data_IF_343782658619
#
_entry.id   IF_343782658619
#
_cell.length_a   1.000
_cell.length_b   1.000
_cell.length_c   1.000
_cell.angle_alpha   90.00
_cell.angle_beta   90.00
_cell.angle_gamma   90.00
#
_symmetry.space_group_name_H-M   'P 1'
#
loop_
_entity.id
_entity.type
_entity.pdbx_description
1 polymer ?
#
# COMPACT_ATOMS: atom_id res chain seq x y z
N UNK A 1 19.55 34.55 -35.40
CA UNK A 1 19.38 33.72 -33.87
C UNK A 1 18.27 33.07 -33.99
N UNK A 2 19.16 31.36 -34.41
CA UNK A 2 18.22 30.18 -33.93
C UNK A 2 17.13 30.39 -32.70
N UNK A 3 15.97 29.96 -32.81
CA UNK A 3 15.48 29.58 -31.91
C UNK A 3 15.17 28.32 -31.22
N UNK A 4 15.28 28.26 -29.91
CA UNK A 4 15.52 26.82 -29.27
C UNK A 4 14.93 25.48 -29.63
N UNK A 5 13.54 26.27 -30.55
CA UNK A 5 12.89 25.13 -31.39
C UNK A 5 13.74 23.94 -32.51
N UNK A 6 15.11 24.60 -33.00
CA UNK A 6 15.95 23.85 -34.15
C UNK A 6 16.83 22.75 -33.51
N UNK A 7 17.36 22.56 -31.74
CA UNK A 7 18.11 21.53 -31.67
C UNK A 7 17.04 20.38 -31.17
N UNK A 8 17.34 19.54 -32.43
CA UNK A 8 16.86 17.82 -31.58
C UNK A 8 17.68 17.38 -30.89
N UNK A 9 18.06 17.02 -29.65
CA UNK A 9 19.24 16.49 -29.24
C UNK A 9 18.87 15.25 -28.97
N UNK A 10 17.34 14.46 -28.86
CA UNK A 10 16.95 13.69 -28.06
C UNK A 10 15.85 13.15 -29.57
N UNK A 11 16.12 11.76 -29.89
CA UNK A 11 14.77 11.04 -30.84
C UNK A 11 13.54 11.63 -30.16
N UNK A 12 12.51 11.66 -30.90
CA UNK A 12 11.23 12.26 -30.84
C UNK A 12 10.04 10.64 -30.31
N UNK A 13 9.68 11.14 -29.21
CA UNK A 13 9.12 10.29 -28.70
C UNK A 13 8.00 9.13 -29.40
N UNK A 14 8.16 7.80 -29.28
CA UNK A 14 7.32 6.80 -30.21
C UNK A 14 5.54 7.36 -29.58
N UNK A 15 5.32 7.18 -30.92
CA UNK A 15 3.58 7.75 -30.69
C UNK A 15 2.93 7.01 -29.81
N UNK A 16 2.47 7.23 -29.02
CA UNK A 16 1.89 6.44 -27.61
C UNK A 16 1.05 5.19 -28.31
N UNK A 17 0.30 5.38 -29.03
CA UNK A 17 -0.59 4.04 -29.40
C UNK A 17 0.27 3.53 -29.97
N UNK A 18 1.80 3.28 -30.78
CA UNK A 18 2.83 2.43 -30.95
C UNK A 18 2.97 1.24 -30.01
N UNK A 19 3.03 1.91 -28.88
CA UNK A 19 3.58 1.33 -27.07
C UNK A 19 1.94 0.27 -26.52
N UNK A 20 1.28 1.25 -26.65
CA UNK A 20 0.10 0.58 -25.81
C UNK A 20 -0.02 -0.58 -25.95
N UNK A 21 -0.20 -1.21 -27.17
CA UNK A 21 -0.30 -2.75 -26.88
C UNK A 21 0.34 -3.34 -26.25
N UNK A 22 1.26 -3.44 -26.75
CA UNK A 22 2.15 -3.88 -25.66
C UNK A 22 2.59 -3.51 -24.54
N UNK A 23 2.24 -2.54 -23.95
CA UNK A 23 2.42 -2.04 -22.82
C UNK A 23 1.34 -2.44 -21.92
N UNK A 24 -0.24 -2.86 -22.25
CA UNK A 24 -1.31 -3.24 -21.89
C UNK A 24 -1.22 -5.06 -21.90
N UNK A 25 -0.71 -5.43 -22.97
CA UNK A 25 -0.60 -6.88 -23.05
C UNK A 25 0.53 -7.28 -21.61
N UNK A 26 1.19 -6.20 -21.83
CA UNK A 26 2.43 -6.66 -20.04
C UNK A 26 1.49 -6.45 -18.85
N UNK A 27 0.69 -5.36 -18.37
CA UNK A 27 -0.75 -5.15 -17.64
C UNK A 27 -1.53 -6.29 -17.46
N UNK A 28 -1.68 -7.37 -18.74
CA UNK A 28 -2.32 -8.47 -18.41
C UNK A 28 -2.34 -9.33 -18.32
N UNK A 29 -0.90 -10.04 -18.67
CA UNK A 29 0.10 -10.72 -17.89
C UNK A 29 0.50 -10.67 -16.42
N UNK A 30 0.79 -9.54 -15.92
CA UNK A 30 0.71 -9.22 -14.24
C UNK A 30 -1.05 -9.68 -14.03
N UNK A 31 -2.17 -8.79 -14.34
CA UNK A 31 -3.61 -8.89 -13.80
C UNK A 31 -3.60 -10.84 -13.67
N UNK A 32 -3.77 -11.68 -14.74
CA UNK A 32 -3.71 -13.01 -14.72
C UNK A 32 -2.86 -13.55 -13.60
N UNK A 33 -1.49 -13.11 -13.42
CA UNK A 33 -0.54 -14.20 -12.60
C UNK A 33 -1.06 -13.69 -11.31
N UNK A 34 -1.44 -12.67 -10.89
CA UNK A 34 -2.06 -11.94 -9.38
C UNK A 34 -2.84 -12.69 -9.41
N UNK A 35 -3.93 -12.59 -9.68
CA UNK A 35 -5.54 -13.33 -9.69
C UNK A 35 -5.43 -14.88 -9.34
N UNK A 36 -4.72 -15.53 -10.36
CA UNK A 36 -4.29 -16.78 -10.49
C UNK A 36 -5.08 -18.15 -10.29
N UNK A 37 -6.43 -17.45 -10.92
CA UNK A 37 -7.20 -18.62 -10.75
C UNK A 37 -7.29 -20.02 -11.22
N UNK A 38 -7.57 -20.88 -10.54
CA UNK A 38 -7.58 -22.41 -10.92
C UNK A 38 -9.04 -22.69 -11.33
N UNK A 39 -8.88 -23.78 -12.13
CA UNK A 39 -9.90 -24.91 -12.65
C UNK A 39 -11.37 -25.59 -11.59
N UNK A 40 -12.05 -25.14 -11.27
CA UNK A 40 -13.32 -25.21 -10.15
C UNK A 40 -13.45 -24.00 -9.15
N UNK A 41 -12.80 -23.28 -9.32
CA UNK A 41 -12.39 -22.17 -8.10
C UNK A 41 -13.82 -21.79 -7.98
N UNK A 42 -14.32 -21.50 -6.70
CA UNK A 42 -15.69 -20.79 -6.24
C UNK A 42 -15.48 -19.40 -5.57
N UNK A 43 -15.39 -18.43 -6.72
CA UNK A 43 -15.07 -16.93 -6.96
C UNK A 43 -16.21 -15.99 -6.29
N UNK A 44 -15.82 -15.63 -5.15
CA UNK A 44 -17.39 -14.67 -4.11
C UNK A 44 -16.36 -13.09 -4.46
N UNK A 45 -17.08 -12.44 -5.44
CA UNK A 45 -16.60 -10.71 -5.65
C UNK A 45 -17.57 -10.29 -4.35
N UNK A 46 -17.04 -9.66 -3.07
CA UNK A 46 -17.50 -8.38 -2.16
C UNK A 46 -17.16 -6.98 -2.42
N UNK A 47 -18.20 -6.39 -3.39
CA UNK A 47 -17.78 -5.37 -4.18
C UNK A 47 -18.92 -4.38 -3.27
N UNK A 48 -18.99 -2.97 -3.86
CA UNK A 48 -19.58 -1.57 -3.14
C UNK A 48 -19.74 -1.18 -4.52
N UNK A 49 -20.83 -0.11 -4.83
CA UNK A 49 -21.67 1.02 -5.35
C UNK A 49 -20.52 1.71 -6.31
N UNK A 50 -19.15 1.72 -5.43
CA UNK A 50 -17.90 2.69 -6.46
C UNK A 50 -16.91 1.93 -7.08
N UNK A 51 -17.31 0.60 -7.18
CA UNK A 51 -16.43 0.02 -8.28
C UNK A 51 -16.84 0.24 -9.46
N UNK A 52 -16.12 0.34 -10.62
CA UNK A 52 -16.10 0.18 -11.92
C UNK A 52 -16.92 -0.99 -12.57
N UNK A 53 -17.87 -0.92 -13.09
CA UNK A 53 -18.55 -2.39 -13.56
C UNK A 53 -17.58 -3.63 -14.63
N UNK A 54 -16.89 -2.67 -15.20
CA UNK A 54 -16.05 -3.12 -15.76
C UNK A 54 -14.82 -3.70 -15.51
N UNK A 55 -14.58 -3.48 -14.15
CA UNK A 55 -13.54 -4.30 -12.96
C UNK A 55 -13.86 -5.43 -12.75
N UNK A 56 -15.27 -5.95 -12.35
CA UNK A 56 -16.05 -6.93 -12.08
C UNK A 56 -16.06 -7.91 -12.95
N UNK A 57 -16.53 -7.38 -14.45
CA UNK A 57 -16.83 -7.79 -15.75
C UNK A 57 -15.63 -8.50 -16.01
N UNK A 58 -14.03 -7.81 -16.02
CA UNK A 58 -12.70 -8.21 -16.57
C UNK A 58 -12.78 -9.36 -15.85
N UNK A 59 -11.94 -9.12 -14.32
CA UNK A 59 -11.99 -10.29 -13.50
C UNK A 59 -12.67 -11.36 -13.72
N UNK A 60 -14.00 -11.59 -13.73
CA UNK A 60 -15.49 -12.65 -13.99
C UNK A 60 -14.85 -12.98 -15.09
N UNK A 61 -14.97 -12.52 -16.44
CA UNK A 61 -14.09 -13.13 -17.76
C UNK A 61 -12.84 -14.06 -17.37
N UNK A 62 -12.02 -13.44 -16.78
CA UNK A 62 -10.63 -14.40 -16.78
C UNK A 62 -11.23 -15.61 -15.75
N UNK A 63 -11.50 -15.33 -14.70
CA UNK A 63 -12.18 -16.54 -13.83
C UNK A 63 -12.61 -17.47 -14.37
N UNK A 64 -13.58 -17.18 -15.18
CA UNK A 64 -14.78 -18.01 -15.81
C UNK A 64 -13.68 -18.78 -17.15
N UNK A 65 -12.84 -18.13 -17.97
CA UNK A 65 -11.96 -18.44 -18.77
C UNK A 65 -11.04 -19.39 -17.93
N UNK A 66 -10.31 -19.35 -16.69
CA UNK A 66 -9.88 -20.45 -16.07
C UNK A 66 -10.64 -21.74 -15.62
N UNK A 67 -11.94 -21.72 -15.66
CA UNK A 67 -12.60 -22.86 -15.31
C UNK A 67 -13.36 -22.39 -14.34
N UNK A 68 -13.48 -21.31 -13.49
CA UNK A 68 -14.06 -20.96 -12.21
C UNK A 68 -15.29 -20.23 -11.93
N UNK A 69 -16.20 -20.72 -11.04
CA UNK A 69 -17.62 -19.97 -11.22
C UNK A 69 -17.27 -18.72 -10.02
N UNK A 70 -17.98 -17.74 -10.46
CA UNK A 70 -18.18 -16.49 -10.03
C UNK A 70 -19.69 -16.28 -9.41
N UNK A 71 -20.03 -15.48 -8.16
CA UNK A 71 -20.69 -14.72 -7.30
C UNK A 71 -20.17 -13.52 -6.76
N UNK A 72 -21.44 -12.49 -7.27
CA UNK A 72 -21.51 -10.91 -6.70
C UNK A 72 -22.44 -10.96 -5.54
N UNK A 73 -21.51 -10.12 -4.87
CA UNK A 73 -22.19 -9.50 -3.56
C UNK A 73 -21.78 -8.39 -3.54
N UNK A 74 -22.92 -7.12 -3.93
CA UNK A 74 -22.46 -5.82 -3.74
C UNK A 74 -23.49 -5.31 -2.66
N UNK A 75 -22.49 -4.26 -1.05
CA UNK A 75 -23.18 -3.72 -0.34
C UNK A 75 -24.09 -2.45 -1.06
N UNK A 76 -24.57 -2.04 -0.01
CA UNK A 76 -25.02 -0.05 -0.18
C UNK A 76 -23.78 0.51 -0.52
N UNK A 77 -23.03 0.34 0.40
CA UNK A 77 -22.08 2.06 0.65
C UNK A 77 -20.72 0.81 0.38
N UNK A 78 -19.68 1.47 0.12
CA UNK A 78 -18.43 1.55 0.76
C UNK A 78 -17.75 1.18 1.52
N UNK A 79 -18.91 1.72 2.92
CA UNK A 79 -18.44 1.92 4.10
C UNK A 79 -18.81 0.05 4.75
N UNK A 80 -18.35 -0.52 4.61
CA UNK A 80 -18.81 -1.72 5.05
C UNK A 80 -17.52 -2.51 6.31
N UNK A 81 -18.02 -1.91 7.33
CA UNK A 81 -17.68 -1.91 8.60
C UNK A 81 -17.39 -3.14 9.44
N UNK A 82 -18.29 -4.06 9.03
CA UNK A 82 -18.24 -5.75 9.66
C UNK A 82 -18.87 -6.54 8.47
N UNK A 83 -18.41 -7.85 8.20
CA UNK A 83 -18.93 -8.44 7.72
C UNK A 83 -20.17 -8.99 7.77
N UNK A 84 -21.34 -8.55 7.01
CA UNK A 84 -22.39 -8.81 7.48
C UNK A 84 -22.64 -10.51 7.20
N UNK A 85 -23.69 -10.90 8.20
CA UNK A 85 -24.23 -12.13 8.93
C UNK A 85 -24.73 -13.08 7.88
N UNK A 86 -25.52 -12.32 6.68
CA UNK A 86 -25.58 -13.12 5.39
C UNK A 86 -24.33 -13.30 4.58
N UNK A 87 -23.66 -12.47 4.28
CA UNK A 87 -22.26 -12.83 3.37
C UNK A 87 -21.27 -13.93 4.11
N UNK A 88 -21.44 -13.93 5.43
CA UNK A 88 -20.56 -15.25 6.23
C UNK A 88 -20.65 -16.98 5.52
N UNK A 89 -22.13 -17.34 4.83
CA UNK A 89 -22.54 -18.29 4.36
C UNK A 89 -22.18 -18.20 2.89
N UNK A 90 -21.72 -17.33 2.11
CA UNK A 90 -21.31 -17.00 0.74
C UNK A 90 -19.87 -17.42 0.86
N UNK A 91 -18.95 -16.69 2.08
CA UNK A 91 -18.12 -16.79 1.54
C UNK A 91 -17.25 -18.05 2.63
N UNK A 92 -18.27 -18.73 3.51
CA UNK A 92 -17.73 -20.29 3.59
C UNK A 92 -17.59 -21.53 2.39
N UNK A 93 -18.46 -20.74 1.47
CA UNK A 93 -18.73 -21.76 0.37
C UNK A 93 -17.68 -21.25 -0.80
N UNK A 94 -17.03 -20.12 -0.81
CA UNK A 94 -16.16 -19.63 -1.77
C UNK A 94 -14.54 -20.48 -1.12
N UNK A 95 -13.78 -20.39 -2.33
CA UNK A 95 -12.50 -20.74 -2.48
C UNK A 95 -11.64 -19.65 -2.46
N UNK A 96 -12.21 -18.54 -3.93
CA UNK A 96 -11.34 -17.57 -3.63
C UNK A 96 -12.46 -16.44 -3.51
N UNK A 97 -11.48 -15.44 -2.68
CA UNK A 97 -12.29 -14.04 -2.47
C UNK A 97 -11.79 -12.55 -3.36
N UNK A 98 -12.54 -12.02 -4.26
CA UNK A 98 -11.98 -10.80 -4.63
C UNK A 98 -12.89 -9.61 -3.71
N UNK A 99 -11.86 -8.90 -3.07
CA UNK A 99 -13.04 -7.50 -2.27
C UNK A 99 -12.80 -6.35 -2.40
N UNK A 100 -13.61 -5.24 -2.26
CA UNK A 100 -13.28 -4.07 -1.87
C UNK A 100 -13.37 -3.58 -0.27
N UNK A 101 -14.24 -4.36 0.49
CA UNK A 101 -14.67 -4.36 1.40
C UNK A 101 -13.72 -4.10 2.83
N UNK A 102 -13.18 -2.71 3.08
CA UNK A 102 -12.05 -2.59 4.08
C UNK A 102 -11.89 -3.39 5.10
N UNK A 103 -13.35 -4.26 5.97
CA UNK A 103 -13.25 -5.02 6.94
C UNK A 103 -12.90 -6.10 7.08
N UNK A 104 -12.75 -6.73 5.68
CA UNK A 104 -12.31 -8.36 4.89
C UNK A 104 -10.78 -8.19 5.43
N UNK A 105 -10.05 -7.37 5.73
CA UNK A 105 -8.79 -7.43 6.07
C UNK A 105 -8.45 -8.00 7.69
N UNK A 106 -9.22 -7.53 8.66
CA UNK A 106 -8.37 -7.79 10.05
C UNK A 106 -9.81 -8.75 10.46
N UNK A 107 -11.28 -8.72 9.95
CA UNK A 107 -12.13 -9.69 10.30
C UNK A 107 -11.81 -10.68 10.83
N UNK A 108 -11.79 -11.30 12.17
CA UNK A 108 -11.81 -12.69 12.64
C UNK A 108 -12.26 -13.81 11.91
N UNK A 109 -13.27 -13.86 11.56
CA UNK A 109 -13.79 -14.94 10.10
C UNK A 109 -12.85 -15.00 8.74
N UNK A 110 -13.03 -13.98 8.20
CA UNK A 110 -12.23 -14.04 7.14
C UNK A 110 -10.93 -14.41 7.28
N UNK A 111 -9.95 -13.86 8.33
CA UNK A 111 -8.80 -14.46 9.07
C UNK A 111 -8.93 -15.83 9.39
N UNK A 112 -9.87 -16.53 9.08
CA UNK A 112 -9.70 -18.17 9.83
C UNK A 112 -10.09 -18.66 8.89
N UNK A 113 -11.03 -17.88 7.39
CA UNK A 113 -11.37 -18.53 6.32
C UNK A 113 -9.51 -18.82 5.52
N UNK A 114 -9.20 -17.77 5.71
CA UNK A 114 -7.65 -17.98 5.10
C UNK A 114 -6.82 -18.92 5.66
N UNK A 115 -6.48 -19.11 7.09
CA UNK A 115 -6.23 -19.70 7.52
C UNK A 115 -6.03 -21.51 7.07
N UNK A 116 -7.83 -21.38 6.37
CA UNK A 116 -8.10 -23.14 6.30
C UNK A 116 -8.08 -22.98 4.60
N UNK A 117 -6.51 -22.30 3.97
CA UNK A 117 -6.20 -22.25 2.58
C UNK A 117 -7.34 -21.50 1.67
N UNK A 118 -8.46 -20.48 2.08
CA UNK A 118 -9.36 -19.94 1.14
C UNK A 118 -8.40 -18.77 0.34
N UNK A 119 -8.22 -18.20 -0.61
CA UNK A 119 -7.33 -17.76 -1.58
C UNK A 119 -7.93 -16.24 -1.87
N UNK A 120 -7.29 -14.81 -1.30
CA UNK A 120 -7.74 -13.69 -1.67
C UNK A 120 -6.76 -12.58 -2.14
N UNK A 121 -8.06 -11.91 -3.05
CA UNK A 121 -7.08 -10.51 -3.66
C UNK A 121 -7.84 -9.66 -3.15
N UNK A 122 -7.36 -8.66 -2.35
CA UNK A 122 -7.76 -7.03 -2.22
C UNK A 122 -7.72 -6.51 -3.25
N UNK A 123 -8.30 -5.39 -3.91
CA UNK A 123 -8.58 -4.74 -4.95
C UNK A 123 -8.54 -2.92 -4.72
N UNK A 124 -8.68 -2.60 -3.35
CA UNK A 124 -8.68 -1.53 -2.62
C UNK A 124 -7.96 -0.59 -3.87
N UNK A 125 -6.54 -0.27 -4.43
CA UNK A 125 -6.19 0.05 -5.52
C UNK A 125 -6.22 0.34 -7.05
N UNK A 126 -7.37 -0.46 -7.51
CA UNK A 126 -7.85 -1.15 -8.69
C UNK A 126 -9.64 -1.30 -8.62
N UNK A 127 -9.84 0.23 -8.80
CA UNK A 127 -11.06 0.42 -8.90
C UNK A 127 -11.39 0.91 -9.80
N UNK A 128 -10.72 0.91 -10.90
CA UNK A 128 -11.13 1.57 -12.42
C UNK A 128 -10.34 0.58 -13.33
N UNK A 129 -10.88 0.30 -14.43
CA UNK A 129 -10.16 -1.08 -14.99
C UNK A 129 -9.23 -0.29 -16.15
N UNK A 130 -9.15 1.42 -16.36
CA UNK A 130 -8.45 2.38 -16.88
C UNK A 130 -6.86 2.09 -16.40
N UNK A 131 -6.53 1.63 -15.25
CA UNK A 131 -5.44 1.85 -14.43
C UNK A 131 -4.49 0.48 -15.06
N UNK A 132 -5.28 -0.31 -15.62
CA UNK A 132 -4.03 -1.21 -16.71
C UNK A 132 -3.54 -0.62 -17.65
N UNK A 133 -4.13 0.27 -18.11
CA UNK A 133 -3.06 1.75 -18.93
C UNK A 133 -2.17 2.01 -18.17
N UNK A 134 -1.60 2.28 -16.69
CA UNK A 134 -1.54 3.12 -16.29
C UNK A 134 0.49 1.78 -16.14
N UNK A 135 1.70 2.89 -15.80
CA UNK A 135 2.99 2.05 -16.08
C UNK A 135 2.48 1.27 -14.67
N UNK A 136 2.19 1.90 -13.87
CA UNK A 136 2.56 0.45 -12.72
C UNK A 136 1.76 -1.10 -12.58
N UNK A 137 0.70 -1.12 -13.47
CA UNK A 137 0.03 -2.40 -13.39
C UNK A 137 0.87 -2.92 -14.36
N UNK A 138 1.74 -2.33 -15.42
CA UNK A 138 3.29 -3.64 -16.30
C UNK A 138 4.52 -3.20 -15.47
N UNK A 139 4.25 -2.82 -14.56
CA UNK A 139 5.84 -3.27 -13.32
C UNK A 139 5.72 -4.48 -13.24
N UNK A 140 6.91 -5.86 -13.35
CA UNK A 140 6.91 -7.17 -12.92
C UNK A 140 6.75 -7.28 -11.86
N UNK A 141 5.31 -8.05 -11.45
CA UNK A 141 5.15 -8.17 -10.01
C UNK A 141 6.40 -9.03 -9.29
N UNK A 142 7.36 -9.93 -9.81
CA UNK A 142 8.38 -10.48 -9.39
C UNK A 142 9.44 -9.77 -8.72
N UNK A 143 9.54 -8.47 -9.58
CA UNK A 143 10.79 -7.29 -9.22
C UNK A 143 10.51 -6.58 -7.94
N UNK A 144 8.60 -6.36 -7.73
CA UNK A 144 8.24 -6.02 -5.90
C UNK A 144 8.89 -6.44 -5.01
N UNK A 145 8.14 -8.04 -5.27
CA UNK A 145 8.78 -9.18 -4.52
C UNK A 145 10.36 -9.31 -3.96
N UNK A 146 11.28 -9.13 -4.84
CA UNK A 146 12.62 -8.49 -4.70
C UNK A 146 13.16 -7.45 -3.83
N UNK A 147 12.37 -6.37 -4.51
CA UNK A 147 12.27 -4.96 -3.92
C UNK A 147 12.18 -5.50 -2.04
N UNK A 148 10.74 -6.38 -2.24
CA UNK A 148 10.50 -6.66 -0.55
C UNK A 148 11.49 -7.43 0.67
N UNK A 149 12.03 -8.31 -0.12
CA UNK A 149 12.98 -8.96 0.40
C UNK A 149 14.33 -8.41 -0.22
N UNK A 150 15.05 -7.19 -0.51
CA UNK A 150 16.25 -7.01 -0.05
C UNK A 150 15.88 -5.78 0.86
N UNK A 151 14.87 -5.37 0.67
CA UNK A 151 14.48 -4.20 2.38
C UNK A 151 14.77 -4.95 3.32
N UNK A 152 13.60 -5.91 3.51
CA UNK A 152 13.77 -6.83 4.41
C UNK A 152 15.19 -7.66 5.43
N UNK A 153 16.54 -7.58 4.00
CA UNK A 153 17.34 -7.81 4.18
C UNK A 153 18.24 -6.95 5.00
N UNK A 154 17.87 -5.65 5.27
CA UNK A 154 18.44 -4.32 5.84
C UNK A 154 18.43 -4.29 6.93
N UNK A 155 17.33 -4.93 7.50
CA UNK A 155 17.06 -5.00 9.03
C UNK A 155 17.72 -5.83 9.84
N UNK A 156 18.30 -5.18 11.09
CA UNK A 156 19.02 -5.60 11.46
C UNK A 156 18.26 -7.41 12.11
N UNK A 157 19.50 -8.09 11.93
CA UNK A 157 19.42 -9.63 12.71
C UNK A 157 19.25 -9.98 13.90
N UNK A 158 19.50 -10.50 15.57
CA UNK A 158 19.39 -11.17 16.74
C UNK A 158 19.99 -9.75 17.61
N UNK A 159 19.78 -8.77 17.36
CA UNK A 159 19.70 -7.55 18.13
C UNK A 159 18.77 -6.81 18.14
N UNK A 160 18.08 -6.18 19.18
CA UNK A 160 17.60 -4.95 19.49
C UNK A 160 17.96 -3.45 18.38
N UNK A 161 17.07 -2.97 18.07
CA UNK A 161 17.69 -1.22 17.50
C UNK A 161 16.42 -0.44 17.14
N UNK A 162 16.68 0.88 16.93
CA UNK A 162 15.92 2.48 16.50
C UNK A 162 15.29 1.83 15.11
N UNK A 163 14.29 1.63 14.46
CA UNK A 163 13.69 2.33 13.25
C UNK A 163 13.72 3.97 13.17
N UNK A 164 14.65 4.29 12.99
CA UNK A 164 14.39 6.27 12.85
C UNK A 164 14.15 6.84 11.57
N UNK A 165 13.37 7.64 11.78
CA UNK A 165 12.37 8.96 10.68
C UNK A 165 13.13 10.03 10.83
N UNK A 166 13.42 10.32 9.84
CA UNK A 166 14.03 11.80 9.73
C UNK A 166 14.19 12.21 8.42
N UNK A 167 13.54 14.10 8.44
CA UNK A 167 13.58 14.57 7.10
C UNK A 167 14.07 15.74 7.68
N UNK A 168 14.40 16.94 6.49
CA UNK A 168 15.14 18.38 6.59
C UNK A 168 14.06 19.16 7.24
N UNK A 169 12.43 18.79 6.79
CA UNK A 169 11.62 19.47 7.87
C UNK A 169 11.81 19.88 9.49
N UNK A 170 12.60 18.65 9.69
CA UNK A 170 12.72 18.76 11.33
C UNK A 170 12.07 17.28 11.88
N UNK A 171 11.63 16.13 11.28
CA UNK A 171 11.05 15.01 11.76
C UNK A 171 12.21 14.34 12.23
N UNK A 172 11.75 13.49 13.56
CA UNK A 172 12.54 13.15 14.23
C UNK A 172 11.52 12.33 15.35
N UNK A 173 11.48 10.74 14.48
CA UNK A 173 10.43 9.43 15.13
C UNK A 173 11.25 8.21 14.91
N UNK A 174 11.23 7.55 16.48
CA UNK A 174 11.45 6.67 16.66
C UNK A 174 10.50 5.55 16.95
N UNK A 175 10.76 4.36 16.52
CA UNK A 175 10.02 2.70 16.60
C UNK A 175 10.83 1.80 17.25
N UNK A 176 10.98 1.35 18.37
CA UNK A 176 11.74 0.33 18.79
C UNK A 176 11.74 -0.87 18.29
N UNK A 177 12.52 -1.57 17.83
CA UNK A 177 12.52 -3.28 17.91
C UNK A 177 13.19 -3.91 18.72
N UNK A 178 12.84 -5.03 19.10
CA UNK A 178 12.94 -6.21 19.58
C UNK A 178 14.21 -7.12 18.51
N UNK A 179 14.58 -8.39 18.96
CA UNK A 179 14.66 -9.32 18.16
C UNK A 179 13.81 -9.89 17.49
N UNK A 180 12.51 -10.61 18.54
CA UNK A 180 11.48 -10.89 18.08
C UNK A 180 10.29 -10.16 17.29
N UNK A 181 10.12 -8.73 17.55
CA UNK A 181 9.41 -7.98 16.66
C UNK A 181 9.57 -7.51 15.12
N UNK A 182 11.29 -7.92 14.85
CA UNK A 182 11.45 -8.23 13.63
C UNK A 182 11.10 -9.66 12.85
N UNK A 183 11.69 -10.54 14.14
CA UNK A 183 11.01 -11.55 13.50
C UNK A 183 9.23 -11.91 12.78
N UNK A 184 8.73 -11.30 13.76
CA UNK A 184 7.27 -11.50 13.82
C UNK A 184 6.92 -10.94 12.11
N UNK A 185 6.99 -9.67 12.45
CA UNK A 185 6.69 -8.89 11.45
C UNK A 185 7.23 -9.41 9.50
N UNK A 186 8.41 -9.50 10.08
CA UNK A 186 8.80 -10.13 8.41
C UNK A 186 8.71 -11.58 7.91
N UNK A 187 7.67 -12.67 9.14
CA UNK A 187 7.27 -13.76 8.65
C UNK A 187 6.32 -13.89 7.83
N UNK A 188 5.57 -12.38 7.50
CA UNK A 188 4.34 -12.13 6.92
C UNK A 188 3.83 -12.25 5.62
N UNK A 189 2.97 -12.48 4.71
CA UNK A 189 3.20 -13.00 3.78
C UNK A 189 3.63 -11.87 2.82
N UNK A 190 3.09 -10.28 2.90
CA UNK A 190 3.55 -9.26 2.30
C UNK A 190 4.92 -8.72 2.41
N UNK A 191 5.75 -9.52 3.42
CA UNK A 191 7.25 -9.57 3.31
C UNK A 191 8.32 -10.47 2.91
N UNK A 192 7.20 -11.65 2.60
CA UNK A 192 8.21 -12.32 1.86
C UNK A 192 7.67 -12.44 0.09
N UNK A 193 7.74 -11.09 -0.28
CA UNK A 193 6.81 -10.60 -1.45
C UNK A 193 6.25 -11.34 -2.42
N UNK A 194 5.27 -11.61 -1.92
CA UNK A 194 4.57 -12.94 -2.56
C UNK A 194 3.26 -12.09 -2.91
N UNK A 195 3.28 -11.78 -4.79
CA UNK A 195 2.50 -11.20 -5.80
C UNK A 195 1.21 -11.70 -6.19
N UNK A 196 1.48 -13.66 -5.86
CA UNK A 196 0.21 -13.69 -6.91
C UNK A 196 -0.51 -14.38 -5.27
N UNK A 197 -2.22 -14.47 -5.86
CA UNK A 197 -2.70 -15.57 -5.29
C UNK A 197 -2.74 -16.88 -5.72
N UNK A 198 -1.42 -17.25 -5.90
CA UNK A 198 -1.19 -18.70 -6.09
C UNK A 198 -0.88 -19.99 -5.11
N UNK A 199 -0.89 -19.26 -3.45
CA UNK A 199 -0.62 -20.50 -2.76
C UNK A 199 -1.85 -20.32 -1.87
N UNK A 200 -2.18 -21.60 -1.00
CA UNK A 200 -3.48 -21.92 -0.09
C UNK A 200 -3.36 -20.71 0.54
N UNK A 201 -4.09 -20.07 1.19
CA UNK A 201 -4.76 -18.91 2.38
C UNK A 201 -3.58 -17.67 1.99
N UNK A 202 -3.23 -17.42 0.84
CA UNK A 202 -2.91 -16.01 1.01
C UNK A 202 -4.07 -15.02 0.81
N UNK A 203 -3.15 -13.98 0.90
CA UNK A 203 -3.66 -12.74 1.18
C UNK A 203 -2.66 -11.90 0.25
N UNK A 204 -2.94 -11.10 -0.74
CA UNK A 204 -2.57 -10.04 -1.60
C UNK A 204 -3.16 -9.14 -2.43
N UNK A 205 -2.74 -7.63 -2.46
CA UNK A 205 -3.26 -6.20 -3.07
C UNK A 205 -2.99 -6.74 -4.47
N UNK A 206 -4.25 -5.73 -5.35
CA UNK A 206 -4.23 -5.90 -6.68
C UNK A 206 -4.35 -3.84 -6.80
N UNK A 207 -4.04 -3.38 -7.51
CA UNK A 207 -2.52 -2.86 -7.93
C UNK A 207 -1.09 -3.85 -7.24
N UNK A 208 -0.49 -4.41 -7.93
CA UNK A 208 0.85 -4.82 -6.92
C UNK A 208 1.68 -3.57 -6.71
N UNK A 209 1.06 -2.12 -6.22
CA UNK A 209 1.70 -1.29 -5.59
C UNK A 209 2.18 -0.94 -4.14
N UNK A 210 1.35 -1.87 -3.45
CA UNK A 210 1.47 -1.69 -1.99
C UNK A 210 2.35 -2.34 -1.23
N UNK A 211 3.34 -2.11 -0.68
CA UNK A 211 3.82 -3.07 0.14
C UNK A 211 3.60 -3.09 1.45
N UNK A 212 4.88 -4.28 1.78
CA UNK A 212 4.63 -4.26 3.55
C UNK A 212 4.64 -2.78 4.13
N UNK A 213 4.50 -2.59 5.72
CA UNK A 213 4.91 -1.49 6.04
C UNK A 213 5.92 -1.00 6.88
N UNK A 214 7.01 -0.32 7.04
CA UNK A 214 8.56 -0.68 7.60
C UNK A 214 8.33 -1.05 9.37
N UNK A 215 6.69 -0.58 10.10
CA UNK A 215 6.27 -1.61 11.18
C UNK A 215 4.74 -1.31 10.95
N UNK A 216 4.41 -2.40 11.49
CA UNK A 216 2.75 -2.82 11.80
C UNK A 216 2.66 -3.55 12.91
N UNK A 217 1.55 -3.71 13.13
CA UNK A 217 0.88 -4.75 15.04
C UNK A 217 1.83 -6.32 14.72
N UNK A 218 1.97 -6.41 12.79
CA UNK A 218 2.21 -7.86 13.06
C UNK A 218 3.45 -8.26 13.99
N UNK A 219 4.53 -6.84 14.38
CA UNK A 219 5.56 -7.12 14.65
C UNK A 219 5.30 -7.27 16.72
N UNK A 220 4.05 -7.63 17.00
CA UNK A 220 3.63 -7.76 17.72
C UNK A 220 2.32 -8.89 17.77
N UNK A 221 2.35 -9.87 16.89
CA UNK A 221 1.34 -10.18 16.54
C UNK A 221 -0.39 -9.85 16.92
N UNK A 222 0.25 -8.69 16.94
CA UNK A 222 -1.32 -8.02 16.97
C UNK A 222 -2.24 -8.17 17.75
N UNK A 223 -1.54 -8.53 19.12
CA UNK A 223 -1.49 -8.36 20.41
C UNK A 223 -0.94 -6.61 20.98
N UNK A 224 -2.50 -5.91 20.93
CA UNK A 224 -3.01 -4.54 21.17
C UNK A 224 -2.08 -4.13 22.74
N UNK A 225 -2.50 -5.31 23.27
CA UNK A 225 -1.74 -4.89 25.16
C UNK A 225 -0.22 -5.04 25.44
N UNK A 226 0.75 -5.24 24.36
CA UNK A 226 2.08 -5.15 24.07
C UNK A 226 2.32 -4.08 23.85
N UNK A 227 3.07 -2.77 24.67
CA UNK A 227 3.19 -1.55 24.49
C UNK A 227 4.65 -1.73 23.13
N UNK A 228 4.32 -0.79 22.13
CA UNK A 228 5.15 -0.41 21.49
C UNK A 228 6.45 0.88 22.09
N UNK A 229 7.24 0.82 22.19
CA UNK A 229 7.81 1.62 22.45
C UNK A 229 8.43 2.86 20.96
N UNK A 230 7.57 4.14 20.93
CA UNK A 230 8.21 4.91 19.83
C UNK A 230 8.12 6.35 20.61
N UNK A 231 8.63 7.04 20.32
CA UNK A 231 8.38 8.17 20.46
C UNK A 231 8.97 9.71 19.10
N UNK A 232 9.03 11.26 19.58
CA UNK A 232 9.17 11.71 18.52
C UNK A 232 8.24 12.61 17.97
N UNK A 233 8.21 13.34 16.87
CA UNK A 233 7.73 14.19 15.75
C UNK A 233 8.18 13.76 14.22
N UNK A 234 6.33 14.19 13.67
CA UNK A 234 6.51 13.93 12.28
C UNK A 234 6.26 14.98 11.79
N UNK A 235 6.37 15.61 10.45
CA UNK A 235 6.44 16.88 10.11
C UNK A 235 5.50 16.36 9.11
N UNK A 236 3.83 15.59 8.96
CA UNK A 236 3.98 15.19 7.25
C UNK A 236 3.65 16.09 6.63
N UNK A 237 3.88 16.02 4.96
CA UNK A 237 3.91 16.83 3.95
C UNK A 237 1.79 17.01 3.54
N UNK A 238 1.39 16.11 3.63
CA UNK A 238 0.03 15.99 3.42
C UNK A 238 -0.81 14.59 4.26
N UNK A 239 -2.00 14.65 4.05
CA UNK A 239 -2.92 13.64 4.61
C UNK A 239 -3.93 12.88 3.74
N UNK A 240 -4.58 11.83 3.70
CA UNK A 240 -5.15 11.02 2.76
C UNK A 240 -6.79 12.37 3.58
N UNK A 241 -7.64 12.54 2.59
CA UNK A 241 -8.94 13.26 2.61
C UNK A 241 -8.44 14.94 2.52
N UNK A 242 -7.21 15.40 2.33
CA UNK A 242 -7.26 16.00 2.22
C UNK A 242 -6.93 16.95 0.86
N UNK A 243 -7.58 17.60 -0.35
CA UNK A 243 -7.17 18.00 -1.50
C UNK A 243 -5.77 18.45 -2.27
N UNK A 244 -4.93 19.15 -1.27
CA UNK A 244 -3.17 19.16 -1.69
C UNK A 244 -2.74 19.26 -0.30
N UNK A 245 -1.44 18.81 -0.55
CA UNK A 245 -0.22 18.85 0.10
C UNK A 245 -0.39 20.50 1.71
N UNK A 246 -0.05 20.20 3.01
CA UNK A 246 -0.19 21.38 3.84
C UNK A 246 1.28 22.27 3.13
N UNK A 247 0.55 23.41 3.46
CA UNK A 247 1.52 24.62 3.13
C UNK A 247 2.08 25.20 4.60
N UNK A 248 1.63 24.64 5.55
CA UNK A 248 2.14 25.28 6.67
C UNK A 248 3.12 23.32 7.34
N UNK A 249 4.44 23.85 7.74
CA UNK A 249 5.31 22.66 8.34
C UNK A 249 4.27 22.61 9.86
N UNK A 250 3.50 21.86 9.93
CA UNK A 250 2.73 21.01 10.78
C UNK A 250 3.19 19.81 11.60
N UNK A 251 3.27 19.52 12.94
CA UNK A 251 4.20 19.01 13.93
C UNK A 251 2.84 18.07 14.29
N UNK A 252 3.58 16.56 14.24
CA UNK A 252 2.78 15.59 15.16
C UNK A 252 3.30 15.15 15.77
N UNK A 253 2.98 15.06 17.30
CA UNK A 253 4.18 14.46 17.87
C UNK A 253 3.38 13.23 18.76
N UNK A 254 4.31 12.41 19.31
CA UNK A 254 3.53 11.04 19.98
C UNK A 254 4.27 10.32 20.91
N UNK A 255 3.55 10.29 22.01
CA UNK A 255 4.05 9.83 23.40
C UNK A 255 3.79 8.01 23.63
N UNK A 256 5.01 7.04 23.27
CA UNK A 256 4.61 6.11 23.01
C UNK A 256 3.96 5.91 21.66
N UNK A 257 2.86 5.35 21.37
CA UNK A 257 1.65 4.83 20.23
C UNK A 257 0.87 5.81 20.15
N UNK A 258 0.90 7.31 20.74
CA UNK A 258 -0.34 7.55 20.96
C UNK A 258 0.13 9.24 20.52
N UNK A 259 -0.45 9.72 19.48
CA UNK A 259 -0.44 11.05 19.02
C UNK A 259 -0.98 12.31 20.62
N UNK A 260 0.06 13.03 21.14
CA UNK A 260 -0.03 14.11 22.40
C UNK A 260 -0.23 14.87 21.83
N UNK A 261 0.50 15.68 20.79
CA UNK A 261 0.35 17.32 20.26
C UNK A 261 0.36 17.08 19.14
N UNK A 262 -0.26 17.96 18.04
CA UNK A 262 -0.75 18.98 17.40
C UNK A 262 -0.43 20.28 17.13
N UNK A 263 0.62 20.52 16.51
CA UNK A 263 1.62 21.71 16.21
C UNK A 263 1.22 22.75 15.26
N UNK A 264 1.05 24.01 14.98
CA UNK A 264 0.40 24.57 13.91
C UNK A 264 -1.01 25.50 13.94
N UNK A 265 -0.53 26.38 13.28
CA UNK A 265 -2.14 27.35 13.05
C UNK A 265 -2.76 27.37 12.07
N UNK A 266 -2.63 27.16 10.75
CA UNK A 266 -3.53 26.82 9.84
C UNK A 266 -4.63 26.30 10.39
N UNK A 267 -5.70 26.26 9.35
CA UNK A 267 -7.15 25.48 9.38
C UNK A 267 -6.77 24.10 9.60
N UNK A 268 -5.72 23.82 8.23
CA UNK A 268 -5.32 22.34 8.15
C UNK A 268 -4.96 21.52 9.50
N UNK A 269 -3.98 22.27 10.33
CA UNK A 269 -3.68 22.11 11.39
C UNK A 269 -4.71 22.10 12.74
N UNK A 270 -5.58 22.96 12.44
CA UNK A 270 -6.51 22.76 13.78
C UNK A 270 -7.20 21.50 13.18
N UNK A 271 -7.82 21.34 12.12
CA UNK A 271 -8.00 19.93 11.69
C UNK A 271 -7.38 18.79 12.46
N UNK A 272 -6.16 18.52 12.15
CA UNK A 272 -5.33 17.32 12.11
C UNK A 272 -5.81 17.70 13.65
N UNK A 273 -5.52 18.40 15.28
CA UNK A 273 -5.83 18.42 15.93
C UNK A 273 -6.92 17.88 16.76
N UNK A 274 -7.56 17.93 16.17
CA UNK A 274 -9.21 17.68 16.06
C UNK A 274 -9.17 16.54 16.32
N UNK A 275 -8.81 15.80 14.90
CA UNK A 275 -8.60 14.45 14.24
C UNK A 275 -7.69 13.63 15.27
N UNK A 276 -6.70 13.84 14.97
CA UNK A 276 -5.52 13.09 15.86
C UNK A 276 -5.17 12.70 17.51
N UNK A 277 -5.13 14.07 17.70
CA UNK A 277 -4.52 13.75 19.41
C UNK A 277 -5.43 12.54 20.16
N UNK A 278 -4.79 12.11 20.57
CA UNK A 278 -4.90 10.97 21.50
C UNK A 278 -5.31 9.44 20.35
N UNK A 279 -5.07 9.96 19.29
CA UNK A 279 -5.42 8.40 18.12
C UNK A 279 -3.72 7.66 18.21
N UNK A 280 -4.53 6.00 17.78
CA UNK A 280 -2.98 5.28 18.31
C UNK A 280 -2.36 5.57 16.62
N UNK A 281 -0.98 5.04 16.73
CA UNK A 281 0.09 4.91 15.37
C UNK A 281 -0.91 3.51 15.50
N UNK A 282 -1.28 3.33 14.15
CA UNK A 282 -0.99 1.46 13.76
C UNK A 282 -0.36 1.00 12.55
N UNK A 283 0.31 1.86 12.03
CA UNK A 283 1.17 1.83 10.80
C UNK A 283 2.41 2.77 10.58
N UNK A 284 3.35 2.76 10.93
CA UNK A 284 4.51 3.04 10.71
C UNK A 284 5.20 2.77 9.36
N UNK A 285 5.10 4.05 8.97
CA UNK A 285 5.61 3.87 7.14
C UNK A 285 5.85 3.17 6.18
N UNK A 286 4.51 3.12 6.34
CA UNK A 286 3.86 2.38 5.39
C UNK A 286 4.52 2.38 3.76
N UNK A 287 4.79 1.74 2.69
CA UNK A 287 5.87 2.25 1.75
C UNK A 287 4.88 1.37 0.55
N UNK A 288 5.29 1.86 -0.99
CA UNK A 288 5.44 1.10 -1.74
C UNK A 288 6.25 0.53 -2.33
N UNK A 289 6.05 -0.53 -3.16
CA UNK A 289 7.24 -1.16 -3.78
C UNK A 289 7.35 -1.50 -5.05
N UNK A 290 6.87 -0.79 -5.69
CA UNK A 290 6.24 -0.44 -7.32
C UNK A 290 6.74 0.79 -8.19
N UNK A 291 8.17 1.27 -8.53
CA UNK A 291 8.86 2.82 -8.59
C UNK A 291 7.85 3.60 -10.14
N UNK A 292 7.06 2.48 -10.69
CA UNK A 292 6.17 3.02 -11.66
C UNK A 292 4.38 3.77 -10.73
N UNK A 293 4.69 3.74 -9.51
CA UNK A 293 3.59 3.72 -9.38
C UNK A 293 3.92 5.41 -9.27
N UNK A 294 2.78 6.37 -9.21
CA UNK A 294 2.70 7.92 -8.16
C UNK A 294 3.06 8.50 -7.69
N UNK A 295 4.29 8.89 -6.98
CA UNK A 295 4.27 9.49 -5.77
C UNK A 295 3.62 10.71 -5.15
N UNK A 296 3.22 11.32 -6.06
CA UNK A 296 2.07 12.32 -5.37
C UNK A 296 0.70 11.84 -5.54
N UNK A 297 -0.08 10.78 -5.80
CA UNK A 297 -1.15 9.79 -5.28
C UNK A 297 -1.25 9.39 -4.04
N UNK A 298 -2.10 10.11 -3.09
CA UNK A 298 -1.65 9.04 -1.84
C UNK A 298 -3.30 9.20 -1.49
N UNK A 299 -4.39 9.00 -2.16
CA UNK A 299 -5.73 8.09 -2.20
C UNK A 299 -5.80 6.57 -2.41
N UNK A 300 -6.24 5.70 -1.85
CA UNK A 300 -7.11 5.76 -0.60
C UNK A 300 -6.07 5.75 0.36
N UNK A 301 -4.66 5.17 0.21
CA UNK A 301 -4.17 4.93 2.11
C UNK A 301 -2.83 4.76 1.50
N UNK A 302 -2.34 6.81 1.27
CA UNK A 302 -1.09 6.77 1.03
C UNK A 302 -0.49 7.07 -0.11
N UNK A 303 0.72 7.25 -0.03
CA UNK A 303 1.51 6.97 -1.36
C UNK A 303 1.94 5.59 -1.38
N UNK A 304 1.55 5.14 -2.67
CA UNK A 304 2.16 3.81 -3.19
C UNK A 304 3.96 3.98 -4.11
N UNK A 305 4.46 4.84 -4.09
CA UNK A 305 5.42 5.18 -4.73
C UNK A 305 6.91 4.70 -3.68
N UNK A 306 8.05 3.64 -4.52
CA UNK A 306 8.80 3.39 -3.31
C UNK A 306 9.77 4.74 -2.49
N UNK A 307 9.98 4.94 -1.02
CA UNK A 307 10.31 5.57 -0.50
C UNK A 307 9.47 6.99 0.18
N UNK A 308 8.54 6.92 -0.62
CA UNK A 308 7.31 7.64 0.19
C UNK A 308 6.52 7.03 1.58
N UNK A 309 6.07 7.55 2.28
CA UNK A 309 5.90 6.97 3.92
C UNK A 309 3.80 7.41 3.51
N UNK A 310 4.15 6.32 4.73
CA UNK A 310 2.70 6.78 4.84
C UNK A 310 2.60 7.01 6.25
N UNK A 311 1.31 7.26 7.23
CA UNK A 311 1.72 6.93 8.75
C UNK A 311 0.13 6.65 9.25
N UNK A 312 -0.25 5.86 9.40
CA UNK A 312 -1.73 5.07 9.41
C UNK A 312 -1.94 4.98 11.01
N UNK A 313 -2.74 5.93 11.40
CA UNK A 313 -3.27 6.81 12.45
C UNK A 313 -5.00 6.04 13.06
N UNK A 314 -5.37 5.43 13.70
CA UNK A 314 -6.37 5.27 14.25
C UNK A 314 -6.85 6.41 15.41
N UNK A 315 -8.08 6.83 15.02
CA UNK A 315 -8.59 8.04 15.97
C UNK A 315 -9.45 7.65 16.84
N UNK A 316 -9.91 8.75 18.58
CA UNK A 316 -10.23 8.02 19.45
C UNK A 316 -11.81 8.33 19.14
N UNK A 317 -11.91 8.63 17.96
CA UNK A 317 -13.57 8.61 17.45
C UNK A 317 -13.76 8.79 15.85
N UNK A 318 -14.64 8.34 15.19
CA UNK A 318 -14.68 8.99 13.92
C UNK A 318 -14.37 10.28 13.80
N UNK A 319 -14.14 10.81 12.28
CA UNK A 319 -13.33 12.26 11.73
C UNK A 319 -14.84 12.85 11.35
N UNK A 320 -15.33 13.76 12.00
CA UNK A 320 -16.42 14.72 10.83
C UNK A 320 -16.06 14.99 9.45
N UNK A 321 -14.58 15.73 9.55
CA UNK A 321 -13.56 16.34 8.38
C UNK A 321 -13.91 15.16 7.21
N UNK A 322 -13.39 13.99 7.44
CA UNK A 322 -13.82 12.79 6.92
C UNK A 322 -14.59 12.43 6.23
N UNK A 323 -15.58 12.15 7.53
CA UNK A 323 -17.27 11.87 7.23
C UNK A 323 -17.98 12.77 5.88
N UNK A 324 -17.46 14.26 5.51
CA UNK A 324 -18.10 15.54 4.90
C UNK A 324 -17.05 15.82 3.40
N UNK A 325 -15.95 15.24 3.68
CA UNK A 325 -14.63 15.47 2.86
C UNK A 325 -15.14 14.17 1.77
N UNK A 326 -14.61 12.96 2.08
CA UNK A 326 -14.93 11.74 1.68
C UNK A 326 -15.96 10.75 2.32
N UNK A 327 -17.46 11.16 1.80
CA UNK A 327 -18.56 10.58 2.48
C UNK A 327 -18.48 8.94 2.62
N UNK A 328 -18.10 8.23 1.08
CA UNK A 328 -18.14 6.77 0.80
C UNK A 328 -16.25 6.15 0.69
N UNK A 329 -15.72 6.92 1.42
CA UNK A 329 -14.37 6.25 1.63
C UNK A 329 -14.68 4.68 2.08
N UNK A 330 -13.52 3.91 1.20
CA UNK A 330 -13.55 3.22 2.21
C UNK A 330 -13.29 2.26 3.22
N UNK A 331 -12.12 3.50 3.92
CA UNK A 331 -11.43 2.96 5.23
C UNK A 331 -12.94 3.29 6.51
N UNK A 332 -12.70 3.28 7.43
CA UNK A 332 -14.01 3.39 8.23
C UNK A 332 -12.85 5.16 8.33
N UNK A 333 -14.13 6.01 9.16
CA UNK A 333 -13.05 7.44 9.42
C UNK A 333 -12.97 7.70 10.81
N UNK A 334 -12.19 6.22 10.97
CA UNK A 334 -11.77 6.66 12.07
C UNK A 334 -10.14 5.78 11.89
N UNK A 335 -10.00 5.83 10.94
CA UNK A 335 -8.26 5.75 10.41
C UNK A 335 -7.74 6.61 9.43
N UNK A 336 -6.48 7.22 9.72
CA UNK A 336 -6.04 8.27 8.66
C UNK A 336 -4.72 8.30 8.52
N UNK A 337 -3.99 8.20 7.31
CA UNK A 337 -2.92 8.39 6.62
C UNK A 337 -2.00 10.18 6.92
N UNK A 338 -1.20 9.49 7.23
CA UNK A 338 -0.40 10.92 7.03
C UNK A 338 1.20 10.57 6.13
N UNK A 339 1.18 11.27 5.10
CA UNK A 339 1.82 11.27 4.02
C UNK A 339 3.58 11.81 4.60
N UNK A 340 4.70 10.94 4.20
CA UNK A 340 6.01 12.22 4.01
C UNK A 340 6.82 11.31 2.80
N UNK A 341 7.33 12.07 1.90
CA UNK A 341 7.30 11.56 0.47
C UNK A 341 9.19 11.57 0.50
N UNK A 342 9.47 12.53 1.37
CA UNK A 342 11.13 12.85 1.13
C UNK A 342 12.05 12.15 2.52
N UNK A 343 11.36 11.39 3.44
CA UNK A 343 11.90 10.96 4.84
C UNK A 343 13.21 10.24 4.43
N UNK A 344 14.33 10.34 5.45
CA UNK A 344 15.30 9.03 5.51
C UNK A 344 14.96 8.58 6.46
N UNK A 345 14.83 7.14 6.43
CA UNK A 345 14.42 5.91 7.12
C UNK A 345 15.54 4.85 7.85
N UNK A 346 16.41 4.31 8.96
CA UNK A 346 17.06 4.08 9.43
C UNK A 346 16.81 2.72 10.10
N UNK A 347 17.34 1.74 10.06
CA UNK A 347 16.90 0.21 10.90
C UNK A 347 18.00 0.19 11.65
N UNK A 348 18.28 0.67 12.82
CA UNK A 348 19.67 0.75 13.91
C UNK A 348 20.79 1.77 12.64
N UNK A 349 22.30 1.21 12.51
CA UNK A 349 22.83 2.13 11.64
C UNK A 349 22.16 1.57 9.59
N UNK A 350 21.63 0.64 9.33
CA UNK A 350 21.52 0.41 8.08
C UNK A 350 20.58 1.19 7.30
N UNK A 351 20.80 1.76 6.61
CA UNK A 351 19.66 3.01 5.42
C UNK A 351 18.53 2.19 4.66
N UNK A 352 17.37 1.89 5.07
CA UNK A 352 15.94 1.83 4.05
C UNK A 352 15.89 2.48 3.42
N UNK A 353 15.88 4.02 3.50
CA UNK A 353 15.05 4.80 2.87
C UNK A 353 16.17 6.14 2.73
N UNK A 354 16.87 6.23 1.61
CA UNK A 354 17.55 8.02 1.98
C UNK A 354 16.91 8.84 1.20
N UNK A 355 16.70 10.51 1.81
CA UNK A 355 15.80 11.12 1.47
C UNK A 355 14.57 11.16 0.26
N UNK A 356 13.36 10.14 0.74
CA UNK A 356 12.44 10.05 -0.04
C UNK A 356 12.81 8.16 -1.32
N UNK A 357 14.28 8.20 -0.80
CA UNK A 357 14.11 7.05 -2.08
C UNK A 357 14.93 5.40 -1.69
N UNK A 358 14.04 4.75 -2.12
CA UNK A 358 14.04 3.37 -1.38
C UNK A 358 15.53 2.54 -2.16
N UNK A 359 16.27 2.47 -0.81
CA UNK A 359 17.52 1.91 -1.07
C UNK A 359 18.02 0.37 -1.84
N UNK A 360 16.64 -0.55 -1.60
CA UNK A 360 16.99 -1.15 -2.42
C UNK A 360 16.67 -1.67 -4.17
N UNK A 361 16.35 -0.06 -4.61
CA UNK A 361 16.13 -0.07 -6.10
C UNK A 361 17.29 0.09 -6.67
N UNK A 362 18.42 0.00 -5.99
CA UNK A 362 19.65 -0.12 -5.94
C UNK A 362 20.52 -1.27 -5.36
N UNK A 363 19.74 -2.39 -4.80
CA UNK A 363 20.02 -3.28 -4.67
C UNK A 363 20.71 -4.20 -5.99
N UNK A 364 22.47 -4.92 -5.69
CA UNK A 364 22.58 -5.87 -6.79
C UNK A 364 21.82 -6.66 -7.30
N UNK A 365 21.57 -7.44 -6.49
CA UNK A 365 20.38 -8.44 -6.64
C UNK A 365 19.05 -7.94 -7.47
N UNK A 366 18.25 -6.92 -6.93
CA UNK A 366 17.90 -6.54 -7.27
C UNK A 366 17.69 -6.10 -8.77
N UNK A 367 19.03 -4.69 -9.09
CA UNK A 367 19.11 -4.88 -10.42
C UNK A 367 19.63 -6.27 -10.90
N UNK A 368 20.06 -6.89 -10.84
CA UNK A 368 20.00 -8.68 -11.90
C UNK A 368 18.95 -9.21 -12.49
N UNK A 369 17.79 -9.20 -10.79
CA UNK A 369 16.82 -9.22 -11.52
C UNK A 369 15.87 -8.10 -12.50
N UNK A 370 15.99 -7.33 -12.44
CA UNK A 370 15.11 -6.04 -13.07
C UNK A 370 15.77 -6.26 -14.72
N UNK A 371 17.19 -6.74 -14.89
CA UNK A 371 17.94 -6.89 -15.85
C UNK A 371 17.25 -7.88 -16.93
N UNK A 372 16.19 -8.84 -16.50
CA UNK A 372 15.38 -10.11 -17.18
C UNK A 372 14.57 -9.58 -17.54
N UNK A 373 13.72 -8.64 -17.23
CA UNK A 373 12.71 -7.76 -17.65
C UNK A 373 13.12 -6.72 -18.58
N UNK A 374 14.01 -6.00 -18.49
CA UNK A 374 14.50 -4.78 -19.59
C UNK A 374 15.51 -4.23 -18.73
N UNK A 375 15.80 -2.71 -19.34
CA UNK A 375 17.10 -2.09 -18.82
C UNK A 375 16.60 -1.83 -16.96
N UNK A 376 17.41 -2.13 -16.36
CA UNK A 376 17.36 -1.70 -14.73
C UNK A 376 16.98 -0.23 -14.70
N UNK A 377 17.86 0.25 -15.15
CA UNK A 377 17.87 2.28 -14.68
C UNK A 377 16.08 2.46 -15.08
N UNK A 378 15.99 2.08 -16.03
CA UNK A 378 14.19 2.44 -16.90
C UNK A 378 13.46 1.66 -15.67
N UNK A 379 13.77 0.48 -15.28
CA UNK A 379 12.26 0.12 -14.81
C UNK A 379 12.29 0.73 -13.32
N UNK A 380 13.98 1.01 -12.49
CA UNK A 380 13.73 0.90 -11.16
C UNK A 380 14.08 2.21 -11.15
N UNK A 381 14.68 2.78 -11.61
CA UNK A 381 14.97 4.71 -11.77
C UNK A 381 14.32 5.56 -12.11
N UNK A 382 13.89 5.32 -13.16
CA UNK A 382 12.86 6.09 -14.39
C UNK A 382 11.15 6.49 -13.71
N UNK A 383 11.21 7.71 -13.91
CA UNK A 383 10.09 8.25 -12.42
C UNK A 383 9.74 8.19 -11.20
N UNK A 384 10.68 7.89 -10.30
CA UNK A 384 11.06 7.78 -9.20
C UNK A 384 11.48 9.13 -8.18
N UNK A 385 11.39 10.20 -9.33
CA UNK A 385 11.66 11.32 -8.44
C UNK A 385 10.80 12.18 -7.93
#
# INVERSE_FOLDING_TARGET
MMSEANYVGMPSALPTHVTHTREFFQALDNFTRTFAFRPGDRVLFLTDPLLDPRVVDAISGHAKARGASVRLLMESSSRVEEIPGDAKALLEHATFVVSTWFCSIIDPFAIALRKKGQRWVKITYFRNLDLLHAPQARFPIDLVGELTRATAARYPTGRAFDLHFTDSRGSDFRIHFTPEMRENMLSTNRWRGRMGADEDGCYVHYLASHGPNLWDHNAVRNDLSVPTRMSGVLYPQWAVGFARPFSERIGVHFEGEYVCRVDGESEEARILREMLVGGRMIEGGGCGFNPKAPRHTVYPAGSNAPGALHFGIDLVKPADYIRRTMPDWEEPPIHVDLVTLDATVRAGENLLIDNGFLCALRDPEVVAAAARFGDPVELLEAGVA
#
